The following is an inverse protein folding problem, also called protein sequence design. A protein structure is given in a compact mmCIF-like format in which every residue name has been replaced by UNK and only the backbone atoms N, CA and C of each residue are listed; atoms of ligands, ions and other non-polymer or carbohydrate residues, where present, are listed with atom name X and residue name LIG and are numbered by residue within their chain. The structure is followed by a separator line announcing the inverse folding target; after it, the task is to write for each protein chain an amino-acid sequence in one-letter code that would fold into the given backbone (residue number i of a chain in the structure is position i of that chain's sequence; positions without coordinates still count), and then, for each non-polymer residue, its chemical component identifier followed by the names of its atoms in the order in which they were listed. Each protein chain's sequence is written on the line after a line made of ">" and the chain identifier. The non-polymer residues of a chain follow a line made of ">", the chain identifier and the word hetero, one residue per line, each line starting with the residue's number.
data_IF_860165773757
#
_entry.id   IF_860165773757
#
_cell.length_a   1.000
_cell.length_b   1.000
_cell.length_c   1.000
_cell.angle_alpha   90.00
_cell.angle_beta   90.00
_cell.angle_gamma   90.00
#
_symmetry.space_group_name_H-M   'P 1'
#
loop_
_entity.id
_entity.type
_entity.pdbx_description
1 polymer ?
#
# COMPACT_ATOMS: atom_id res chain seq x y z
N UNK A 1 -12.92 4.22 40.09
CA UNK A 1 -13.50 4.18 39.10
C UNK A 1 -12.60 4.13 37.81
N UNK A 2 -10.87 4.96 37.90
CA UNK A 2 -9.47 4.33 37.00
C UNK A 2 -9.62 2.66 36.19
N UNK A 3 -9.85 1.72 37.33
CA UNK A 3 -9.69 0.19 36.65
C UNK A 3 -10.62 0.03 35.39
N UNK A 4 -12.04 0.23 35.52
CA UNK A 4 -12.99 0.12 34.31
C UNK A 4 -12.95 1.22 33.19
N UNK A 5 -12.22 2.14 32.97
CA UNK A 5 -11.68 3.08 31.38
C UNK A 5 -10.62 2.52 31.44
N UNK A 6 -9.26 2.17 31.94
CA UNK A 6 -8.53 1.25 31.22
C UNK A 6 -9.10 0.40 30.98
N UNK A 7 -9.80 -0.69 31.23
CA UNK A 7 -10.06 -2.05 30.76
C UNK A 7 -10.63 -1.67 29.30
N UNK A 8 -11.82 -0.64 29.03
CA UNK A 8 -12.34 -0.10 28.06
C UNK A 8 -11.30 -0.23 26.86
N UNK A 9 -10.28 1.23 27.49
CA UNK A 9 -9.04 1.37 26.78
C UNK A 9 -8.55 -0.18 25.76
N UNK A 10 -8.34 -0.93 27.01
CA UNK A 10 -7.35 -2.02 26.52
C UNK A 10 -8.31 -3.04 25.33
N UNK A 11 -9.57 -2.75 25.65
CA UNK A 11 -10.46 -4.20 24.98
C UNK A 11 -10.49 -3.48 23.40
N UNK A 12 -10.88 -2.03 23.78
CA UNK A 12 -10.69 -0.97 22.44
C UNK A 12 -9.63 -1.73 21.39
N UNK A 13 -8.54 -1.10 21.95
CA UNK A 13 -6.98 -1.95 21.48
C UNK A 13 -6.85 -2.99 21.04
N UNK A 14 -7.04 -3.97 21.87
CA UNK A 14 -7.36 -5.56 21.04
C UNK A 14 -8.19 -5.71 20.19
N UNK A 15 -9.43 -5.01 20.03
CA UNK A 15 -10.18 -5.06 18.99
C UNK A 15 -9.98 -4.77 17.76
N UNK A 16 -9.18 -3.53 18.33
CA UNK A 16 -8.83 -2.87 16.63
C UNK A 16 -7.67 -3.75 16.08
N UNK A 17 -6.82 -4.42 16.74
CA UNK A 17 -5.94 -5.17 16.59
C UNK A 17 -6.35 -6.38 15.79
N UNK A 18 -7.60 -7.27 16.57
CA UNK A 18 -7.92 -8.37 16.11
C UNK A 18 -8.97 -8.24 14.56
N UNK A 19 -9.61 -6.94 14.64
CA UNK A 19 -10.37 -6.76 13.67
C UNK A 19 -9.26 -6.42 12.06
N UNK A 20 -8.32 -5.54 12.19
CA UNK A 20 -7.75 -5.08 11.23
C UNK A 20 -6.69 -6.37 10.77
N UNK A 21 -6.29 -7.36 11.79
CA UNK A 21 -5.60 -8.17 11.16
C UNK A 21 -5.93 -9.05 10.50
N UNK A 22 -7.55 -9.63 10.70
CA UNK A 22 -8.17 -9.86 10.19
C UNK A 22 -9.18 -9.60 8.79
N UNK A 23 -9.56 -8.37 8.92
CA UNK A 23 -10.10 -7.82 8.10
C UNK A 23 -9.78 -8.23 6.14
N UNK A 24 -8.58 -7.65 5.79
CA UNK A 24 -7.83 -8.04 4.48
C UNK A 24 -7.87 -9.22 4.38
N UNK A 25 -7.48 -10.08 5.12
CA UNK A 25 -7.03 -11.75 5.25
C UNK A 25 -8.31 -12.48 4.70
N UNK A 26 -9.37 -11.62 5.72
CA UNK A 26 -10.99 -12.51 5.17
C UNK A 26 -11.67 -12.21 4.52
N UNK A 27 -12.05 -10.57 4.86
CA UNK A 27 -12.88 -9.75 3.92
C UNK A 27 -12.48 -9.52 2.03
N UNK A 28 -11.05 -9.36 2.47
CA UNK A 28 -10.21 -8.86 1.27
C UNK A 28 -10.91 -9.98 -0.07
N UNK A 29 -10.65 -11.15 0.67
CA UNK A 29 -11.18 -12.60 -0.47
C UNK A 29 -12.54 -12.60 -1.05
N UNK A 30 -13.25 -11.76 -0.54
CA UNK A 30 -14.57 -11.75 -1.09
C UNK A 30 -14.86 -11.05 -2.24
N UNK A 31 -16.10 -11.69 -3.38
CA UNK A 31 -16.23 -11.15 -4.53
C UNK A 31 -16.91 -9.39 -4.38
N UNK A 32 -17.95 -9.34 -3.41
CA UNK A 32 -18.49 -8.43 -3.21
C UNK A 32 -17.45 -7.42 -2.86
N UNK A 33 -16.64 -7.75 -1.66
CA UNK A 33 -15.26 -6.65 -1.51
C UNK A 33 -14.96 -6.13 -2.62
N UNK A 34 -14.11 -6.77 -3.57
CA UNK A 34 -13.22 -6.56 -4.76
C UNK A 34 -13.97 -5.56 -5.60
N UNK A 35 -15.43 -6.06 -5.82
CA UNK A 35 -16.68 -5.47 -7.15
C UNK A 35 -16.95 -4.06 -6.40
N UNK A 36 -17.03 -3.86 -4.96
CA UNK A 36 -17.25 -2.63 -4.04
C UNK A 36 -16.13 -1.72 -3.44
N UNK A 37 -14.46 -2.38 -3.66
CA UNK A 37 -13.46 -1.97 -3.15
C UNK A 37 -13.21 -0.58 -2.40
N UNK A 38 -13.07 0.84 -3.62
CA UNK A 38 -13.33 2.30 -2.82
C UNK A 38 -14.57 2.17 -1.37
N UNK A 39 -15.71 1.79 -1.92
CA UNK A 39 -17.03 1.90 -1.29
C UNK A 39 -16.85 1.45 0.08
N UNK A 40 -16.66 0.41 -0.16
CA UNK A 40 -16.23 -0.62 1.36
C UNK A 40 -15.24 -0.20 2.26
N UNK A 41 -13.84 0.11 1.50
CA UNK A 41 -13.28 0.68 2.60
C UNK A 41 -13.46 2.17 2.96
N UNK A 42 -13.80 3.18 2.48
CA UNK A 42 -15.01 4.51 2.42
C UNK A 42 -15.48 4.21 3.98
N UNK A 43 -16.26 3.52 3.85
CA UNK A 43 -17.78 2.75 4.81
C UNK A 43 -16.54 2.43 6.18
N UNK A 44 -15.88 1.37 5.92
CA UNK A 44 -15.18 0.40 7.26
C UNK A 44 -14.38 1.78 7.51
N UNK A 45 -13.44 2.91 6.96
CA UNK A 45 -13.02 4.44 7.52
C UNK A 45 -13.89 5.09 8.54
N UNK A 46 -15.64 5.39 7.67
CA UNK A 46 -15.95 6.06 8.42
C UNK A 46 -16.72 5.35 9.77
N UNK A 47 -16.70 4.04 9.70
CA UNK A 47 -17.01 3.26 10.92
C UNK A 47 -15.63 3.06 12.18
N UNK A 48 -14.53 3.49 11.80
CA UNK A 48 -13.41 3.09 12.11
C UNK A 48 -13.51 4.64 12.82
N UNK A 49 -13.41 5.66 12.47
CA UNK A 49 -13.42 6.87 13.03
C UNK A 49 -14.99 7.01 14.09
N UNK A 50 -16.05 6.65 13.68
CA UNK A 50 -17.17 6.80 14.12
C UNK A 50 -16.83 5.92 15.91
N UNK A 51 -16.02 4.84 16.01
CA UNK A 51 -16.03 3.85 16.71
C UNK A 51 -14.86 4.37 17.50
N UNK A 52 -13.62 5.42 16.99
CA UNK A 52 -12.73 5.75 17.75
C UNK A 52 -13.78 7.12 18.27
N UNK A 53 -14.19 7.85 18.09
CA UNK A 53 -15.05 8.80 18.35
C UNK A 53 -15.94 8.75 19.47
N UNK A 54 -16.48 7.39 19.50
CA UNK A 54 -16.91 7.02 20.85
C UNK A 54 -16.72 6.14 21.79
N UNK A 55 -15.09 5.76 21.71
CA UNK A 55 -14.08 5.93 22.25
C UNK A 55 -13.63 6.90 23.22
N UNK A 56 -14.01 8.10 22.96
CA UNK A 56 -13.36 9.43 23.15
C UNK A 56 -12.03 9.53 22.48
N UNK A 57 -11.81 9.27 21.11
CA UNK A 57 -10.53 9.51 20.63
C UNK A 57 -10.56 10.93 20.36
N UNK A 58 -9.89 11.54 20.04
CA UNK A 58 -10.07 12.92 19.45
C UNK A 58 -9.08 13.10 18.16
N UNK A 59 -9.89 14.30 17.15
CA UNK A 59 -9.06 14.74 15.63
C UNK A 59 -7.69 15.00 16.13
N UNK A 60 -6.78 15.08 17.31
CA UNK A 60 -5.71 15.36 17.75
C UNK A 60 -4.84 14.06 17.79
N UNK A 61 -5.67 13.02 18.92
CA UNK A 61 -4.98 11.22 18.59
C UNK A 61 -4.96 11.09 17.35
N UNK A 62 -6.01 11.21 16.06
CA UNK A 62 -5.80 10.81 15.23
C UNK A 62 -5.19 11.43 14.06
N UNK A 63 -4.40 12.85 14.11
CA UNK A 63 -3.70 13.42 13.78
C UNK A 63 -4.30 14.20 12.11
N UNK A 64 -5.78 14.21 12.91
CA UNK A 64 -6.21 15.28 11.62
C UNK A 64 -6.46 16.64 12.09
N UNK A 65 -5.90 17.12 13.07
CA UNK A 65 -5.42 18.63 13.23
C UNK A 65 -4.93 19.51 11.74
N UNK A 66 -6.14 20.38 11.69
CA UNK A 66 -5.90 21.45 10.97
C UNK A 66 -4.16 22.00 11.10
N UNK A 67 -3.94 22.75 12.07
CA UNK A 67 -2.48 23.60 12.16
C UNK A 67 -1.29 22.58 11.97
N UNK A 68 -1.30 21.53 11.86
CA UNK A 68 -1.04 20.73 11.75
C UNK A 68 -0.25 19.84 9.86
N UNK A 69 -1.10 20.04 9.19
CA UNK A 69 -1.25 20.05 7.61
C UNK A 69 0.15 20.33 7.32
N UNK A 70 0.07 21.51 7.43
CA UNK A 70 1.40 22.43 6.79
C UNK A 70 2.97 21.05 6.88
N UNK A 71 2.87 21.01 8.34
CA UNK A 71 3.99 19.69 8.70
C UNK A 71 3.97 18.21 7.78
N UNK A 72 2.63 17.99 8.26
CA UNK A 72 2.62 17.01 7.70
C UNK A 72 2.45 16.53 5.78
N UNK A 73 2.12 18.21 5.69
CA UNK A 73 2.44 17.48 3.33
C UNK A 73 4.26 18.05 3.43
N UNK A 74 4.54 18.97 4.41
CA UNK A 74 6.28 18.61 4.31
C UNK A 74 6.93 17.64 4.83
N UNK A 75 6.92 17.49 5.68
CA UNK A 75 7.52 15.49 6.10
C UNK A 75 6.79 14.68 4.89
N UNK A 76 5.98 14.66 4.44
CA UNK A 76 4.90 13.94 3.63
C UNK A 76 5.57 13.67 2.35
N UNK A 77 6.01 15.28 1.58
CA UNK A 77 6.83 15.45 0.17
C UNK A 77 8.01 15.12 0.73
N UNK A 78 8.60 15.48 1.36
CA UNK A 78 10.03 14.92 1.56
C UNK A 78 10.36 13.68 1.88
N UNK A 79 9.21 12.95 2.27
CA UNK A 79 9.55 11.30 2.35
C UNK A 79 8.91 10.19 1.33
N UNK A 80 8.25 11.09 0.14
CA UNK A 80 7.74 10.81 -1.19
C UNK A 80 8.34 11.12 -2.14
N UNK A 81 9.13 12.44 -2.47
CA UNK A 81 9.71 12.51 -3.40
C UNK A 81 11.14 11.57 -3.77
N UNK A 82 11.64 11.21 -3.00
CA UNK A 82 12.74 10.24 -3.30
C UNK A 82 12.38 8.83 -3.97
N UNK A 83 10.53 8.21 -3.18
CA UNK A 83 10.59 7.22 -3.70
C UNK A 83 9.86 6.99 -5.39
N UNK A 84 9.33 8.59 -5.49
CA UNK A 84 8.59 8.99 -6.93
C UNK A 84 9.95 8.83 -7.84
N UNK A 85 11.06 9.66 -7.47
CA UNK A 85 12.12 9.60 -8.17
C UNK A 85 12.82 8.18 -8.48
N UNK A 86 13.08 7.71 -7.43
CA UNK A 86 13.54 6.02 -7.75
C UNK A 86 12.54 5.07 -8.79
N UNK A 87 11.05 5.33 -8.00
CA UNK A 87 10.34 4.67 -9.12
C UNK A 87 10.49 4.75 -10.75
N UNK A 88 10.91 6.10 -11.30
CA UNK A 88 10.48 6.82 -12.02
C UNK A 88 11.76 6.30 -12.81
N UNK A 89 13.03 6.64 -11.87
CA UNK A 89 14.40 6.14 -12.75
C UNK A 89 13.83 4.60 -12.84
N UNK A 90 13.29 3.53 -12.01
CA UNK A 90 14.04 2.30 -12.35
C UNK A 90 12.58 2.29 -13.40
N UNK A 91 11.72 2.47 -13.83
CA UNK A 91 10.55 2.63 -15.39
C UNK A 91 11.45 2.65 -16.59
N UNK A 92 12.34 3.76 -16.55
CA UNK A 92 13.07 4.27 -17.57
C UNK A 92 14.31 3.78 -18.08
N UNK A 93 14.93 2.78 -17.26
CA UNK A 93 16.01 2.21 -16.91
C UNK A 93 15.90 1.15 -17.46
N UNK A 94 16.54 0.55 -18.84
CA UNK A 94 16.12 -1.13 -19.40
C UNK A 94 16.21 -2.03 -18.12
N UNK A 95 16.98 -2.20 -17.61
CA UNK A 95 18.27 -3.09 -16.78
C UNK A 95 16.64 -3.18 -15.45
N UNK A 96 16.34 -2.26 -15.07
CA UNK A 96 15.50 -2.43 -13.88
C UNK A 96 13.92 -2.72 -13.97
N UNK A 97 13.56 -2.20 -15.49
CA UNK A 97 12.18 -2.08 -15.84
C UNK A 97 11.52 -3.71 -15.08
N UNK A 98 12.02 -4.62 -15.32
CA UNK A 98 11.72 -6.11 -15.23
C UNK A 98 11.31 -6.31 -13.86
N UNK A 99 11.83 -5.42 -12.95
CA UNK A 99 11.39 -5.81 -11.64
C UNK A 99 10.25 -4.86 -11.19
N UNK A 100 9.66 -4.09 -12.09
CA UNK A 100 8.79 -3.20 -12.03
C UNK A 100 7.03 -4.31 -12.51
N UNK A 101 7.16 -5.09 -13.52
CA UNK A 101 6.45 -5.98 -13.71
C UNK A 101 5.74 -6.48 -13.40
N UNK A 102 4.30 -5.81 -12.91
CA UNK A 102 2.93 -6.70 -11.93
C UNK A 102 1.89 -6.46 -13.17
N UNK A 103 1.54 -8.21 -13.38
CA UNK A 103 0.45 -8.46 -14.21
C UNK A 103 -0.63 -8.00 -13.79
N UNK A 104 -1.38 -7.47 -12.05
CA UNK A 104 -2.13 -6.38 -11.80
C UNK A 104 -2.45 -5.54 -12.60
N UNK A 105 -1.51 -4.67 -13.02
CA UNK A 105 -1.26 -3.29 -13.78
C UNK A 105 -0.59 -3.60 -15.33
N UNK A 106 -0.23 -4.53 -15.99
CA UNK A 106 -0.34 -5.22 -17.24
C UNK A 106 -1.39 -4.89 -17.86
N UNK A 107 -1.65 -4.29 -19.06
CA UNK A 107 -2.54 -4.53 -20.30
C UNK A 107 -3.64 -3.70 -19.49
N UNK A 108 -3.83 -2.61 -18.63
CA UNK A 108 -4.50 -1.64 -17.97
C UNK A 108 -4.64 -0.94 -19.00
N UNK A 109 -5.92 -0.33 -19.62
CA UNK A 109 -5.64 0.47 -20.28
C UNK A 109 -6.19 1.80 -19.41
N UNK A 110 -6.25 3.33 -20.32
CA UNK A 110 -5.90 4.28 -19.83
C UNK A 110 -7.14 5.04 -18.64
N UNK A 111 -7.70 4.17 -18.74
CA UNK A 111 -9.23 4.78 -17.87
C UNK A 111 -9.14 3.77 -16.51
N UNK A 112 -8.46 2.97 -17.13
CA UNK A 112 -8.23 1.34 -16.03
C UNK A 112 -7.27 2.16 -14.50
N UNK A 113 -6.45 2.86 -15.36
CA UNK A 113 -5.29 3.12 -14.84
C UNK A 113 -5.62 4.30 -13.91
N UNK A 114 -6.10 5.45 -14.86
CA UNK A 114 -6.74 6.79 -14.15
C UNK A 114 -7.74 5.94 -13.08
N UNK A 115 -8.60 5.39 -12.56
CA UNK A 115 -9.61 4.71 -11.63
C UNK A 115 -8.44 4.35 -10.93
N UNK A 116 -7.43 3.61 -11.26
CA UNK A 116 -6.36 3.05 -9.63
C UNK A 116 -5.84 3.92 -9.23
N UNK A 117 -5.34 4.83 -10.03
CA UNK A 117 -4.43 5.88 -9.07
C UNK A 117 -5.11 7.01 -8.88
N UNK A 118 -6.34 7.58 -9.44
CA UNK A 118 -7.39 8.49 -8.87
C UNK A 118 -8.60 8.48 -7.76
N UNK A 119 -8.82 6.94 -7.47
CA UNK A 119 -9.97 6.58 -6.91
C UNK A 119 -9.16 5.48 -6.15
N UNK A 120 -9.03 4.22 -6.70
CA UNK A 120 -8.94 3.12 -6.11
C UNK A 120 -7.85 3.10 -5.14
N UNK A 121 -6.35 3.33 -5.58
CA UNK A 121 -5.65 3.76 -4.71
C UNK A 121 -5.94 4.66 -3.27
N UNK A 122 -6.08 6.19 -3.93
CA UNK A 122 -6.44 7.08 -2.89
C UNK A 122 -7.74 6.37 -1.43
N UNK A 123 -8.45 6.31 -2.13
CA UNK A 123 -9.92 6.21 -1.20
C UNK A 123 -9.49 4.64 -0.44
N UNK A 124 -9.81 3.56 -1.46
CA UNK A 124 -9.60 2.15 -1.45
C UNK A 124 -8.69 1.89 -0.51
N UNK A 125 -7.47 1.95 -0.80
CA UNK A 125 -6.40 1.72 0.07
C UNK A 125 -5.74 2.41 1.09
N UNK A 126 -5.05 3.83 0.60
CA UNK A 126 -4.16 4.87 1.67
C UNK A 126 -5.09 5.20 2.64
N UNK A 127 -6.66 5.67 2.28
CA UNK A 127 -7.09 7.07 3.16
C UNK A 127 -7.76 5.69 4.62
N UNK A 128 -8.07 4.48 3.85
CA UNK A 128 -8.27 3.48 4.64
C UNK A 128 -7.26 3.12 5.73
N UNK A 129 -6.39 2.84 5.22
CA UNK A 129 -5.22 1.74 5.81
C UNK A 129 -4.64 2.86 6.76
N UNK A 130 -4.06 4.09 6.56
CA UNK A 130 -3.83 5.57 7.17
C UNK A 130 -4.88 5.57 8.18
N UNK A 131 -6.15 6.22 7.97
CA UNK A 131 -7.03 6.30 9.09
C UNK A 131 -6.92 5.12 10.26
N UNK A 132 -6.64 3.86 9.32
CA UNK A 132 -7.06 2.37 10.39
C UNK A 132 -5.83 2.40 11.22
N UNK A 133 -4.62 2.52 10.83
CA UNK A 133 -3.61 2.03 11.44
C UNK A 133 -2.74 2.82 12.04
N UNK A 134 -2.65 4.43 10.93
CA UNK A 134 -1.71 5.69 11.77
C UNK A 134 -2.66 6.86 12.51
N UNK A 135 -4.31 6.48 12.62
CA UNK A 135 -5.03 7.08 13.24
C UNK A 135 -5.43 6.67 13.97
N UNK A 136 -6.56 5.50 14.21
CA UNK A 136 -7.16 4.76 15.32
C UNK A 136 -6.22 3.67 15.94
N UNK A 137 -6.58 2.80 15.18
CA UNK A 137 -5.04 1.52 15.80
C UNK A 137 -4.23 2.19 16.71
N UNK A 138 -2.91 3.41 16.32
CA UNK A 138 -2.30 3.92 17.05
C UNK A 138 -2.33 4.75 18.24
N UNK A 139 -3.20 5.33 18.29
CA UNK A 139 -4.19 5.91 18.90
C UNK A 139 -4.95 5.67 20.44
N UNK A 140 -5.58 3.91 19.85
CA UNK A 140 -6.08 3.28 20.92
C UNK A 140 -4.81 2.46 21.65
N UNK A 141 -3.74 2.28 20.95
CA UNK A 141 -2.52 1.27 21.45
C UNK A 141 -1.55 2.42 22.30
N UNK A 142 -1.42 3.88 22.29
CA UNK A 142 -0.93 4.97 22.76
C UNK A 142 -1.92 5.01 24.46
N UNK A 143 -3.08 4.61 24.40
CA UNK A 143 -3.77 4.87 25.19
C UNK A 143 -3.01 3.88 26.48
N UNK A 144 -2.98 2.99 25.77
CA UNK A 144 -2.66 1.41 26.93
C UNK A 144 -0.86 0.90 26.97
N UNK A 145 -0.48 1.69 25.84
CA UNK A 145 1.15 1.22 25.71
C UNK A 145 1.95 2.38 25.52
N UNK A 146 3.14 2.19 25.79
CA UNK A 146 4.17 3.22 25.58
C UNK A 146 4.43 3.22 24.35
N UNK A 147 5.10 4.55 23.51
CA UNK A 147 4.99 5.03 22.08
C UNK A 147 6.17 3.61 21.54
N UNK A 148 7.12 3.06 21.89
CA UNK A 148 8.20 2.37 20.81
C UNK A 148 7.18 0.83 20.95
N UNK A 149 6.65 0.22 21.90
CA UNK A 149 5.48 -0.87 22.08
C UNK A 149 4.62 -0.56 21.23
N UNK A 150 3.66 0.45 21.12
CA UNK A 150 2.47 1.08 20.30
C UNK A 150 2.93 1.13 19.02
N UNK A 151 4.56 1.73 18.58
CA UNK A 151 4.41 1.12 17.50
C UNK A 151 5.01 0.25 16.96
N UNK A 152 5.32 -0.86 17.90
CA UNK A 152 5.74 -2.00 17.36
C UNK A 152 4.89 -2.87 17.12
N UNK A 153 3.52 -2.96 18.10
CA UNK A 153 2.22 -3.63 17.45
C UNK A 153 1.66 -3.13 16.58
N UNK A 154 1.40 -1.93 16.54
CA UNK A 154 0.54 -1.41 15.13
C UNK A 154 1.66 -1.58 13.83
N UNK A 155 2.68 -2.25 13.56
CA UNK A 155 3.49 -2.26 12.43
C UNK A 155 3.50 -3.77 12.32
N UNK A 156 3.62 -4.52 13.34
CA UNK A 156 3.35 -5.81 13.33
C UNK A 156 1.95 -6.43 12.41
N UNK A 157 1.06 -5.63 13.44
CA UNK A 157 -0.60 -5.70 12.89
C UNK A 157 -0.71 -4.73 11.40
N UNK A 158 -0.01 -3.84 10.94
CA UNK A 158 0.49 -4.18 9.70
C UNK A 158 1.17 -4.93 8.49
N UNK A 159 2.02 -5.49 9.05
CA UNK A 159 2.61 -6.80 8.44
C UNK A 159 1.89 -7.91 8.03
N UNK A 160 0.81 -8.18 9.31
CA UNK A 160 -0.11 -9.36 9.30
C UNK A 160 -1.17 -8.58 8.18
N UNK A 161 -1.76 -7.91 8.01
CA UNK A 161 -2.80 -7.17 6.75
C UNK A 161 -2.09 -7.68 5.60
N UNK A 162 -0.90 -7.42 5.14
CA UNK A 162 -0.42 -7.95 4.26
C UNK A 162 -0.30 -9.56 3.60
N UNK A 163 -0.20 -10.21 4.49
CA UNK A 163 -0.25 -11.89 3.90
C UNK A 163 -0.86 -12.26 2.86
N UNK A 164 -2.37 -12.02 3.06
CA UNK A 164 -3.31 -12.96 1.75
C UNK A 164 -3.19 -11.55 0.51
N UNK A 165 -2.90 -10.67 0.59
CA UNK A 165 -2.71 -9.66 -0.60
C UNK A 165 -1.10 -9.87 -1.31
N UNK A 166 -0.21 -10.03 -0.48
CA UNK A 166 0.75 -10.45 -0.86
C UNK A 166 1.04 -11.96 -1.32
N UNK A 167 0.37 -13.03 -0.89
CA UNK A 167 -0.08 -14.40 -1.40
C UNK A 167 -0.44 -14.22 -3.14
N UNK A 168 -1.90 -13.21 -3.02
CA UNK A 168 -2.23 -12.95 -4.48
C UNK A 168 -2.17 -12.24 -5.30
N UNK A 169 -0.45 -11.52 -4.60
CA UNK A 169 0.24 -11.30 -5.93
C UNK A 169 1.21 -11.61 -6.16
N UNK A 170 1.55 -12.47 -5.60
CA UNK A 170 2.88 -13.50 -6.04
C UNK A 170 2.32 -14.85 -6.67
N UNK A 171 0.92 -15.37 -6.40
CA UNK A 171 0.31 -16.09 -7.57
C UNK A 171 0.14 -15.73 -9.14
N UNK A 172 -0.47 -14.19 -9.02
CA UNK A 172 -0.78 -13.16 -10.29
C UNK A 172 0.34 -13.36 -10.85
N UNK A 173 1.52 -12.79 -10.47
CA UNK A 173 3.15 -12.77 -11.25
C UNK A 173 3.59 -13.85 -11.26
N UNK A 174 3.18 -15.51 -11.00
CA UNK A 174 3.74 -16.91 -10.96
C UNK A 174 5.16 -16.20 -10.16
N UNK A 175 5.43 -15.86 -9.15
CA UNK A 175 6.40 -15.49 -8.40
C UNK A 175 6.37 -16.67 -7.10
N UNK A 176 7.86 -17.15 -7.02
CA UNK A 176 7.85 -17.85 -5.86
C UNK A 176 7.14 -19.56 -6.14
N UNK A 177 7.71 -20.09 -6.76
CA UNK A 177 7.58 -21.71 -7.39
C UNK A 177 7.69 -22.67 -6.39
N UNK A 178 6.45 -23.33 -5.79
CA UNK A 178 6.97 -24.07 -4.48
C UNK A 178 6.17 -23.63 -3.17
N UNK A 179 5.71 -24.28 -1.94
CA UNK A 179 5.41 -23.91 -1.24
C UNK A 179 6.39 -23.32 -0.13
N UNK A 180 7.64 -23.73 0.01
CA UNK A 180 8.28 -23.00 0.93
C UNK A 180 9.05 -21.81 0.28
N UNK A 181 9.36 -21.48 -0.97
CA UNK A 181 9.62 -20.34 -1.57
C UNK A 181 8.30 -19.21 -1.05
N UNK A 182 6.87 -19.78 -1.26
CA UNK A 182 6.03 -18.68 -1.26
C UNK A 182 5.52 -18.41 0.34
N UNK A 183 6.19 -19.09 0.88
CA UNK A 183 5.80 -18.62 2.63
C UNK A 183 6.87 -17.55 2.66
N UNK A 184 7.85 -18.35 2.52
CA UNK A 184 9.44 -16.92 2.53
C UNK A 184 9.06 -15.64 2.35
N UNK A 185 8.74 -15.90 0.82
CA UNK A 185 8.23 -14.56 0.07
C UNK A 185 7.10 -13.61 0.69
N UNK A 186 6.01 -14.82 1.13
CA UNK A 186 4.88 -13.74 2.18
C UNK A 186 5.82 -13.47 3.64
N UNK A 187 6.24 -14.06 4.39
CA UNK A 187 7.36 -13.72 5.57
C UNK A 187 7.47 -12.36 5.21
N UNK A 188 8.63 -12.66 4.19
CA UNK A 188 9.68 -11.37 3.96
C UNK A 188 9.11 -10.06 3.51
N UNK A 189 7.73 -9.84 2.56
CA UNK A 189 6.82 -8.68 2.46
C UNK A 189 6.62 -8.59 4.01
N UNK A 190 6.16 -9.66 4.48
CA UNK A 190 5.30 -8.81 5.61
C UNK A 190 6.02 -8.37 6.90
N UNK A 191 7.09 -8.52 6.87
CA UNK A 191 8.36 -8.11 7.68
C UNK A 191 8.49 -6.47 6.76
N UNK A 192 8.57 -6.73 5.82
CA UNK A 192 9.14 -5.33 4.95
C UNK A 192 7.57 -3.84 4.93
N UNK A 193 6.64 -4.27 4.90
CA UNK A 193 5.63 -3.97 5.38
C UNK A 193 5.22 -3.40 6.52
N UNK A 194 5.98 -4.47 7.58
CA UNK A 194 5.69 -4.10 8.96
C UNK A 194 6.81 -3.01 9.47
N UNK A 195 7.95 -3.19 8.92
CA UNK A 195 8.99 -2.00 8.80
C UNK A 195 8.81 -0.85 8.13
N UNK A 196 7.87 -0.87 6.96
CA UNK A 196 7.49 0.44 6.18
C UNK A 196 6.26 0.71 7.21
N UNK A 197 5.55 0.41 7.73
CA UNK A 197 4.61 0.58 9.24
C UNK A 197 5.01 1.37 10.17
N UNK A 198 6.58 0.86 10.49
CA UNK A 198 7.14 1.60 11.51
C UNK A 198 7.53 3.12 11.27
N UNK A 199 8.11 3.12 10.10
CA UNK A 199 8.36 4.37 9.02
C UNK A 199 7.56 5.53 9.60
N UNK A 200 6.18 5.22 8.36
CA UNK A 200 4.92 5.91 8.85
C UNK A 200 4.31 6.25 10.08
N UNK A 201 4.83 5.37 11.18
CA UNK A 201 4.02 5.84 12.22
C UNK A 201 5.55 6.85 12.93
N UNK A 202 6.75 6.93 12.79
CA UNK A 202 7.48 8.10 13.12
C UNK A 202 7.30 9.37 12.36
N UNK A 203 6.80 9.06 10.81
CA UNK A 203 6.14 10.25 10.10
C UNK A 203 4.85 10.84 10.88
N UNK A 204 4.45 10.18 10.99
CA UNK A 204 2.92 10.40 11.98
C UNK A 204 2.96 11.35 12.80
N UNK A 205 4.04 10.71 13.75
CA UNK A 205 4.66 11.20 15.33
C UNK A 205 5.37 12.74 15.06
N UNK A 206 6.26 12.78 13.60
CA UNK A 206 7.47 13.85 13.95
C UNK A 206 6.64 15.05 13.77
N UNK A 207 5.48 14.62 12.56
CA UNK A 207 4.71 15.68 11.63
C UNK A 207 3.44 16.09 12.36
N UNK A 208 3.06 15.14 13.42
CA UNK A 208 1.64 15.51 14.60
C UNK A 208 0.77 15.52 13.37
N UNK A 209 0.57 14.72 12.10
CA UNK A 209 -0.45 14.53 11.07
C UNK A 209 -0.53 13.65 10.52
N UNK A 210 -1.84 13.06 9.93
CA UNK A 210 -2.21 11.85 8.97
C UNK A 210 -1.72 12.00 7.54
N UNK A 211 -1.54 13.25 7.07
CA UNK A 211 -0.85 13.93 5.64
C UNK A 211 0.49 13.47 5.76
N UNK A 212 1.21 13.33 6.31
CA UNK A 212 2.86 12.60 6.16
C UNK A 212 2.74 11.42 5.33
N UNK A 213 1.90 10.62 6.62
CA UNK A 213 2.29 9.07 6.09
C UNK A 213 1.55 8.79 5.13
N UNK A 214 0.16 9.15 4.36
CA UNK A 214 -0.97 9.38 3.77
C UNK A 214 0.22 9.64 2.10
N UNK A 215 0.93 10.65 2.50
CA UNK A 215 1.82 11.29 1.27
C UNK A 215 2.76 9.99 0.80
N UNK A 216 3.62 9.35 1.87
CA UNK A 216 4.67 8.66 1.16
C UNK A 216 3.45 7.42 0.97
N UNK A 217 3.00 6.58 1.51
CA UNK A 217 1.66 5.71 1.37
C UNK A 217 1.41 6.13 -0.34
N UNK A 218 0.42 7.44 -0.64
CA UNK A 218 0.01 7.61 -1.99
C UNK A 218 1.44 7.56 -3.04
N UNK A 219 2.36 8.20 -2.68
CA UNK A 219 3.66 7.36 -3.13
C UNK A 219 4.18 6.25 -3.98
N UNK A 220 4.35 5.09 -2.70
CA UNK A 220 4.64 4.05 -3.01
C UNK A 220 3.92 3.78 -3.94
N UNK A 221 2.34 3.52 -3.74
CA UNK A 221 1.28 2.52 -4.24
C UNK A 221 0.84 3.10 -5.74
N UNK A 222 0.82 4.57 -5.78
CA UNK A 222 -0.09 5.32 -7.17
C UNK A 222 1.63 5.31 -7.88
N UNK A 223 2.54 6.02 -7.28
CA UNK A 223 3.76 6.01 -7.80
C UNK A 223 4.43 5.07 -9.02
N UNK A 224 4.18 3.63 -8.03
CA UNK A 224 4.60 2.05 -8.29
C UNK A 224 3.61 2.22 -9.39
N UNK A 225 2.13 1.59 -9.34
CA UNK A 225 1.16 1.49 -10.41
C UNK A 225 1.36 2.27 -12.27
N UNK A 226 2.02 3.80 -11.61
CA UNK A 226 1.98 4.66 -12.88
C UNK A 226 3.37 4.29 -13.22
N UNK A 227 4.56 3.62 -12.41
CA UNK A 227 5.93 3.61 -12.89
C UNK A 227 5.66 1.84 -13.50
N UNK A 228 5.01 1.10 -13.41
CA UNK A 228 4.74 -0.46 -13.67
C UNK A 228 3.98 -0.33 -15.22
N UNK A 229 3.13 0.48 -15.21
CA UNK A 229 2.58 0.66 -16.35
C UNK A 229 3.45 1.52 -17.35
N UNK A 230 4.15 2.40 -17.13
CA UNK A 230 5.23 2.96 -18.05
C UNK A 230 6.33 1.63 -18.46
N UNK A 231 6.69 1.18 -17.34
CA UNK A 231 8.01 0.23 -17.82
C UNK A 231 7.17 -1.15 -18.91
N UNK A 232 5.89 -1.46 -18.36
CA UNK A 232 5.19 -2.42 -19.73
C UNK A 232 5.61 -1.77 -20.84
N UNK A 233 4.75 -0.28 -21.34
CA UNK A 233 4.38 0.07 -22.52
C UNK A 233 5.97 0.34 -23.20
N UNK A 234 7.35 0.74 -22.42
CA UNK A 234 8.42 0.93 -22.61
C UNK A 234 9.24 -0.38 -23.38
N UNK A 235 8.86 -1.12 -22.46
CA UNK A 235 9.03 -2.73 -22.91
C UNK A 235 8.58 -3.32 -24.03
N UNK A 236 7.58 -3.41 -24.78
CA UNK A 236 6.27 -3.20 -25.84
C UNK A 236 7.13 -2.49 -26.94
N UNK A 237 7.71 -1.50 -26.50
CA UNK A 237 8.01 -0.43 -27.91
C UNK A 237 9.14 -1.14 -28.55
N UNK A 238 9.89 -1.59 -27.56
CA UNK A 238 11.17 -2.38 -27.74
C UNK A 238 11.28 -3.22 -28.33
N UNK A 239 10.50 -4.12 -27.91
CA UNK A 239 10.23 -5.60 -28.64
C UNK A 239 9.43 -5.32 -30.01
N UNK A 240 8.63 -4.58 -30.19
CA UNK A 240 8.07 -4.56 -31.53
C UNK A 240 9.12 -3.97 -31.84
N UNK A 241 10.45 -3.22 -32.33
CA UNK A 241 11.60 -2.11 -32.56
C UNK A 241 12.57 -3.38 -33.40
N UNK A 242 12.77 -4.28 -32.50
CA UNK A 242 13.40 -5.62 -32.39
C UNK A 242 13.12 -6.47 -33.22
N UNK A 243 11.74 -6.84 -33.52
CA UNK A 243 10.91 -7.69 -34.65
C UNK A 243 10.77 -6.72 -36.04
N UNK A 244 10.98 -5.50 -35.78
CA UNK A 244 11.19 -5.28 -37.19
C UNK A 244 12.45 -4.96 -37.94
N UNK A 245 13.34 -5.37 -37.29
CA UNK A 245 14.95 -5.19 -37.55
C UNK A 245 14.90 -6.76 -37.92
N UNK A 246 14.34 -8.25 -37.49
CA UNK A 246 14.82 -8.94 -38.03
C UNK A 246 14.07 -9.50 -39.24
N UNK A 247 13.16 -8.77 -39.75
CA UNK A 247 12.67 -8.98 -41.28
C UNK A 247 13.43 -8.51 -42.65
N UNK A 248 14.13 -7.68 -42.54
CA UNK A 248 14.62 -6.58 -43.57
C UNK A 248 15.84 -7.60 -44.06
N UNK A 249 16.30 -8.98 -43.43
CA UNK A 249 17.67 -9.54 -43.68
C UNK A 249 17.29 -10.72 -44.52
N UNK A 250 16.31 -11.08 -45.05
CA UNK A 250 15.64 -12.23 -46.01
C UNK A 250 15.51 -11.73 -47.46
N UNK A 251 17.01 -11.51 -47.88
CA UNK A 251 17.57 -11.25 -48.93
C UNK A 251 16.68 -12.45 -50.50
N UNK A 252 16.37 -11.94 -51.64
CA UNK A 252 15.80 -13.19 -52.41
C UNK A 252 16.99 -13.61 -52.93
N UNK A 253 16.81 -15.22 -52.73
CA UNK A 253 16.89 -16.11 -53.22
C UNK A 253 17.78 -16.26 -54.63
N UNK A 254 18.61 -16.87 -55.13
CA UNK A 254 19.15 -17.39 -56.01
C UNK A 254 18.27 -18.46 -56.75
N UNK A 255 17.21 -18.36 -57.60
CA UNK A 255 17.03 -19.35 -58.28
C UNK A 255 17.50 -19.63 -59.75
N UNK A 256 17.65 -20.85 -60.36
CA UNK A 256 18.37 -21.45 -61.53
C UNK A 256 19.29 -22.45 -61.46
N UNK A 257 19.43 -23.67 -61.24
CA UNK A 257 19.48 -24.48 -62.88
C UNK A 257 19.01 -25.82 -62.00
#
# INVERSE_FOLDING_TARGET
>A
MPGRARRADVAFAAAACVVLAGYNNLAGARPWHRRWYPAVNALAASVALGAAAASGLTASDLGLRRDRLRAGLRWGSAAAAPVVAALGLAAVTPATRPLLDDQRIAGRDRRQLAYDVLLRIPVGTVAWEEIAFRGVLRAALRRVLAEPAATAVGSAVFGLWHIRPTAEALAVNRLAAGRGARILAVTAVAAWTAGAGALMCVLRERSGSLAAPVLLHLAANGAGALASALASRLQEDTGLAGAGDVQVVAGPGAGDE
#
